data_IF_542619957758
#
_entry.id   IF_542619957758
#
_cell.length_a   1.000
_cell.length_b   1.000
_cell.length_c   1.000
_cell.angle_alpha   90.00
_cell.angle_beta   90.00
_cell.angle_gamma   90.00
#
_symmetry.space_group_name_H-M   'P 1'
#
loop_
_entity.id
_entity.type
_entity.pdbx_description
1 polymer ?
#
# COMPACT_ATOMS: atom_id res chain seq x y z
N UNK A 1 -8.28 12.75 -21.61
CA UNK A 1 -8.44 12.74 -23.07
C UNK A 1 -7.53 11.44 -24.11
N UNK A 2 -6.38 12.41 -23.82
CA UNK A 2 -5.32 11.64 -25.27
C UNK A 2 -5.15 9.97 -24.65
N UNK A 3 -4.61 10.01 -23.49
CA UNK A 3 -4.18 8.16 -23.22
C UNK A 3 -5.23 7.75 -22.60
N UNK A 4 -6.80 7.78 -22.51
CA UNK A 4 -7.92 6.98 -22.71
C UNK A 4 -8.16 6.38 -23.46
N UNK A 5 -7.94 6.99 -24.93
CA UNK A 5 -7.98 6.62 -26.41
C UNK A 5 -7.02 5.65 -26.55
N UNK A 6 -5.47 5.72 -25.76
CA UNK A 6 -5.23 4.81 -26.81
C UNK A 6 -4.99 3.34 -25.51
N UNK A 7 -5.44 3.53 -24.34
CA UNK A 7 -5.76 2.31 -23.27
C UNK A 7 -7.15 1.49 -23.64
N UNK A 8 -8.25 2.15 -24.78
CA UNK A 8 -9.26 2.20 -25.05
C UNK A 8 -8.88 0.94 -26.19
N UNK A 9 -7.80 1.07 -27.00
CA UNK A 9 -7.71 0.45 -28.18
C UNK A 9 -7.10 -1.06 -27.77
N UNK A 10 -6.04 -0.43 -26.84
CA UNK A 10 -5.21 -1.64 -26.67
C UNK A 10 -6.30 -2.74 -25.70
N UNK A 11 -7.12 -2.13 -25.13
CA UNK A 11 -8.12 -3.42 -24.50
C UNK A 11 -9.36 -3.79 -24.78
N UNK A 12 -9.55 -3.54 -26.31
CA UNK A 12 -10.58 -3.57 -27.35
C UNK A 12 -9.43 -4.82 -27.82
N UNK A 13 -8.49 -4.68 -27.86
CA UNK A 13 -7.66 -5.96 -28.78
C UNK A 13 -6.82 -7.06 -27.58
N UNK A 14 -7.78 -7.24 -26.70
CA UNK A 14 -7.31 -8.36 -25.70
C UNK A 14 -6.26 -8.32 -24.28
N UNK A 15 -6.05 -6.83 -24.33
CA UNK A 15 -4.77 -6.40 -22.79
C UNK A 15 -5.67 -6.70 -21.82
N UNK A 16 -5.23 -7.53 -21.06
CA UNK A 16 -5.67 -7.60 -19.68
C UNK A 16 -5.29 -6.47 -18.70
N UNK A 17 -5.91 -5.80 -18.48
CA UNK A 17 -6.40 -4.69 -17.40
C UNK A 17 -5.69 -4.88 -16.29
N UNK A 18 -5.66 -6.17 -15.54
CA UNK A 18 -5.35 -6.99 -14.23
C UNK A 18 -3.89 -7.61 -14.24
N UNK A 19 -3.09 -7.15 -15.81
CA UNK A 19 -2.00 -8.39 -15.72
C UNK A 19 -0.85 -7.85 -14.73
N UNK A 20 -0.08 -8.38 -14.43
CA UNK A 20 0.85 -8.17 -13.76
C UNK A 20 2.37 -8.16 -14.55
N UNK A 21 2.96 -7.21 -14.77
CA UNK A 21 3.93 -6.86 -16.09
C UNK A 21 6.25 -6.98 -14.98
N UNK A 22 5.44 -7.27 -13.59
CA UNK A 22 6.56 -6.68 -12.76
C UNK A 22 6.68 -7.14 -11.50
N UNK A 23 6.98 -8.18 -11.24
CA UNK A 23 7.25 -8.61 -9.81
C UNK A 23 6.81 -7.54 -8.09
N UNK A 24 7.35 -6.94 -8.40
CA UNK A 24 7.17 -5.57 -7.31
C UNK A 24 5.78 -4.28 -7.67
N UNK A 25 5.95 -4.52 -8.58
CA UNK A 25 5.13 -3.79 -9.25
C UNK A 25 3.76 -4.25 -9.67
N UNK A 26 2.33 -3.55 -8.84
CA UNK A 26 1.00 -3.66 -9.32
C UNK A 26 0.91 -3.43 -10.57
N UNK A 27 -0.70 -4.25 -10.88
CA UNK A 27 -1.12 -3.52 -12.04
C UNK A 27 -0.86 -2.37 -12.31
N UNK A 28 -1.24 -1.88 -14.07
CA UNK A 28 -1.28 -0.58 -14.52
C UNK A 28 -1.76 0.64 -13.38
N UNK A 29 -3.01 -0.05 -12.65
CA UNK A 29 -3.87 0.88 -11.98
C UNK A 29 -2.91 1.58 -10.80
N UNK A 30 -2.27 0.34 -10.21
CA UNK A 30 -1.28 0.79 -9.49
C UNK A 30 -0.18 1.39 -9.62
N UNK A 31 0.40 1.68 -11.08
CA UNK A 31 1.20 2.45 -11.54
C UNK A 31 0.85 4.27 -11.88
N UNK A 32 -0.49 4.38 -11.90
CA UNK A 32 -1.01 5.76 -12.54
C UNK A 32 -1.84 6.14 -11.25
N UNK A 33 -1.75 6.02 -10.02
CA UNK A 33 -2.03 6.62 -8.73
C UNK A 33 -1.48 7.61 -8.78
N UNK A 34 -0.46 8.22 -9.20
CA UNK A 34 0.21 10.13 -9.04
C UNK A 34 -0.98 10.93 -9.34
N UNK A 35 -0.57 12.52 -8.69
CA UNK A 35 -1.73 13.21 -8.96
C UNK A 35 -2.26 13.23 -10.06
N UNK A 36 -1.36 13.68 -11.34
CA UNK A 36 -1.14 14.05 -12.74
C UNK A 36 -2.35 13.20 -13.37
N UNK A 37 -3.13 11.58 -12.81
CA UNK A 37 -3.58 10.21 -13.84
C UNK A 37 -4.52 10.45 -13.04
N UNK A 38 -5.33 11.15 -12.24
CA UNK A 38 -6.96 10.81 -11.94
C UNK A 38 -8.31 10.68 -12.52
N UNK A 39 -7.51 11.04 -14.05
CA UNK A 39 -8.58 10.88 -14.89
C UNK A 39 -8.57 9.01 -15.37
N UNK A 40 -7.11 8.72 -15.49
CA UNK A 40 -6.65 7.96 -16.16
C UNK A 40 -6.98 6.34 -14.64
N UNK A 41 -6.69 7.04 -13.62
CA UNK A 41 -7.34 5.82 -12.64
C UNK A 41 -9.16 5.96 -12.53
N UNK A 42 -9.16 6.81 -13.07
CA UNK A 42 -11.01 6.78 -12.66
C UNK A 42 -11.64 5.90 -14.04
N UNK A 43 -10.91 6.28 -15.47
CA UNK A 43 -10.84 5.45 -16.55
C UNK A 43 -10.66 3.65 -16.01
N UNK A 44 -9.69 3.61 -15.39
CA UNK A 44 -9.19 2.15 -15.33
C UNK A 44 -10.15 1.30 -14.12
N UNK A 45 -10.55 2.03 -13.30
CA UNK A 45 -11.79 1.03 -12.55
C UNK A 45 -13.46 1.41 -12.90
N UNK A 46 -13.56 2.37 -13.84
CA UNK A 46 -14.58 2.00 -14.32
C UNK A 46 -14.47 0.72 -15.74
N UNK A 47 -13.36 0.38 -16.32
CA UNK A 47 -13.15 -0.95 -16.54
C UNK A 47 -12.87 -2.11 -16.10
N UNK A 48 -12.78 -2.13 -15.07
CA UNK A 48 -12.72 -3.24 -14.59
C UNK A 48 -11.46 -3.73 -14.22
N UNK A 49 -10.45 -2.41 -13.93
CA UNK A 49 -9.26 -2.54 -13.44
C UNK A 49 -9.53 -2.91 -11.70
N UNK A 50 -8.80 -3.82 -11.12
CA UNK A 50 -9.46 -4.04 -9.45
C UNK A 50 -8.07 -3.48 -8.81
N UNK A 51 -8.62 -2.81 -7.36
CA UNK A 51 -7.89 -1.99 -6.63
C UNK A 51 -7.06 -3.15 -5.90
N UNK A 52 -7.34 -4.75 -5.68
CA UNK A 52 -7.02 -5.45 -5.26
C UNK A 52 -5.98 -6.42 -5.73
N UNK A 53 -5.61 -6.20 -6.97
CA UNK A 53 -4.62 -6.82 -7.81
C UNK A 53 -3.48 -6.62 -7.19
N UNK A 54 -2.85 -7.81 -7.25
CA UNK A 54 -1.82 -7.80 -6.23
C UNK A 54 -0.23 -8.69 -7.10
N UNK A 55 0.60 -7.96 -7.03
CA UNK A 55 1.84 -8.70 -7.68
C UNK A 55 2.35 -9.42 -6.51
N UNK A 56 3.63 -10.13 -7.01
CA UNK A 56 3.92 -10.89 -6.01
C UNK A 56 4.58 -10.73 -4.83
N UNK A 57 4.81 -9.74 -4.59
CA UNK A 57 5.14 -9.26 -2.83
C UNK A 57 4.02 -8.22 -2.51
N UNK A 58 2.83 -8.60 -3.09
CA UNK A 58 1.39 -8.44 -2.12
C UNK A 58 1.41 -7.07 -1.54
N UNK A 59 1.62 -6.35 -3.24
CA UNK A 59 1.47 -4.81 -3.60
C UNK A 59 0.34 -4.85 -4.19
N UNK A 60 -0.70 -3.72 -4.10
CA UNK A 60 -2.12 -3.59 -4.56
C UNK A 60 -1.90 -2.07 -5.43
N UNK A 61 -2.33 -1.86 -6.14
CA UNK A 61 -3.25 -0.49 -6.45
C UNK A 61 -3.36 0.10 -5.85
N UNK A 62 -4.02 -0.44 -4.94
CA UNK A 62 -4.80 0.30 -3.44
C UNK A 62 -3.29 0.89 -2.39
N UNK A 63 -2.49 -0.11 -2.21
CA UNK A 63 -1.53 0.14 -1.66
C UNK A 63 -0.30 1.47 -2.26
N UNK A 64 -0.31 1.19 -3.17
CA UNK A 64 0.22 2.45 -4.50
C UNK A 64 -0.29 3.79 -4.51
N UNK A 65 -1.97 3.49 -4.14
CA UNK A 65 -2.57 4.70 -3.93
C UNK A 65 -2.21 5.85 -2.14
N UNK A 66 -2.18 4.67 -1.74
CA UNK A 66 -2.34 4.96 -0.16
C UNK A 66 -0.71 6.07 0.09
N UNK A 67 0.37 5.45 -0.34
CA UNK A 67 1.66 5.80 -0.69
C UNK A 67 1.81 7.38 -1.48
N UNK A 68 1.08 7.57 -2.58
CA UNK A 68 1.51 8.46 -3.91
C UNK A 68 0.44 9.35 -4.39
N UNK A 69 -0.80 9.10 -3.73
CA UNK A 69 -2.24 9.44 -4.71
C UNK A 69 -2.52 10.75 -3.68
N UNK A 70 -3.30 10.89 -4.06
CA UNK A 70 -4.68 12.12 -3.22
C UNK A 70 -5.20 11.28 -2.02
N UNK A 71 -5.55 11.48 -0.88
CA UNK A 71 -6.33 10.66 0.06
C UNK A 71 -7.85 10.61 -0.90
N UNK A 72 -8.27 11.82 -1.70
CA UNK A 72 -9.20 11.13 -2.55
C UNK A 72 -9.51 10.38 -3.51
N UNK A 73 -8.32 9.86 -4.09
CA UNK A 73 -8.06 8.97 -4.86
C UNK A 73 -8.10 7.13 -4.58
N UNK A 74 -7.36 7.73 -3.04
CA UNK A 74 -7.66 6.39 -2.26
C UNK A 74 -8.84 5.84 -2.00
N UNK A 75 -9.46 7.01 -1.42
CA UNK A 75 -11.03 6.71 -0.71
C UNK A 75 -11.81 6.49 -2.52
N UNK A 76 -11.42 6.38 -3.20
CA UNK A 76 -12.53 6.38 -4.52
C UNK A 76 -12.16 4.83 -4.84
N UNK A 77 -10.88 4.37 -4.78
CA UNK A 77 -10.42 3.02 -4.97
C UNK A 77 -11.05 2.08 -4.11
N UNK A 78 -11.13 2.74 -2.52
CA UNK A 78 -11.75 2.24 -1.82
C UNK A 78 -13.33 1.93 -1.65
N UNK A 79 -13.86 2.72 -2.58
CA UNK A 79 -15.38 2.95 -2.78
C UNK A 79 -15.54 1.95 -4.05
N UNK A 80 -14.80 1.67 -5.01
CA UNK A 80 -14.45 0.47 -5.61
C UNK A 80 -14.19 -0.62 -5.66
N UNK A 81 -14.04 -0.93 -4.51
CA UNK A 81 -14.20 -2.41 -3.88
C UNK A 81 -12.67 -2.61 -3.18
N UNK A 82 -11.70 -1.46 -2.90
CA UNK A 82 -10.56 -2.37 -2.64
C UNK A 82 -10.46 -1.95 -1.27
N UNK A 83 -9.53 -3.29 -0.43
CA UNK A 83 -9.61 -4.23 0.61
C UNK A 83 -8.45 -3.35 1.73
N UNK A 84 -8.75 -2.51 2.58
CA UNK A 84 -7.71 -2.55 3.28
C UNK A 84 -6.58 -3.48 4.06
N UNK A 85 -7.03 -4.42 4.20
CA UNK A 85 -6.91 -5.81 4.66
C UNK A 85 -5.71 -6.50 3.49
N UNK A 86 -5.35 -6.08 2.47
CA UNK A 86 -4.22 -6.78 1.83
C UNK A 86 -3.81 -5.18 1.47
N UNK A 87 -2.61 -5.78 0.55
CA UNK A 87 -1.55 -4.87 -0.04
C UNK A 87 -0.75 -4.02 1.28
N UNK A 88 -0.54 -4.60 2.30
CA UNK A 88 0.13 -3.95 3.38
C UNK A 88 0.18 -2.54 3.44
N UNK A 89 -1.31 -1.84 3.40
CA UNK A 89 -1.71 -0.41 3.27
C UNK A 89 -0.95 0.29 4.41
N UNK A 90 -1.24 -0.23 5.36
CA UNK A 90 -0.63 0.48 6.48
C UNK A 90 1.14 0.91 6.50
N UNK A 91 1.72 0.21 6.01
CA UNK A 91 2.86 0.01 5.83
C UNK A 91 3.48 1.51 4.67
N UNK A 92 2.22 1.66 3.88
CA UNK A 92 2.58 2.06 2.66
C UNK A 92 2.27 3.59 2.63
N UNK A 93 1.28 3.68 3.97
CA UNK A 93 0.92 4.59 4.30
C UNK A 93 2.00 5.58 5.18
N UNK A 94 2.81 4.78 5.73
CA UNK A 94 4.11 4.79 6.87
C UNK A 94 5.02 5.78 6.11
N UNK A 95 5.14 5.31 4.71
CA UNK A 95 6.29 5.51 3.74
C UNK A 95 5.56 6.92 2.72
N UNK A 96 4.21 7.25 3.17
CA UNK A 96 3.62 8.38 2.08
C UNK A 96 4.36 9.65 3.12
N UNK A 97 5.08 10.69 1.95
CA UNK A 97 5.62 11.79 2.26
C UNK A 97 4.77 13.19 1.77
N UNK A 98 3.73 13.58 2.46
CA UNK A 98 2.89 14.14 2.27
C UNK A 98 1.83 14.68 3.85
N UNK A 99 2.26 16.05 3.66
CA UNK A 99 1.29 16.73 5.03
C UNK A 99 -0.16 16.12 5.29
N UNK A 100 -0.66 15.19 4.71
CA UNK A 100 -1.76 14.07 5.21
C UNK A 100 -1.26 12.97 5.54
N UNK A 101 -0.50 12.80 5.84
CA UNK A 101 0.69 11.14 6.31
C UNK A 101 -0.47 11.25 7.56
N UNK A 102 -0.21 11.56 8.65
CA UNK A 102 -1.38 11.12 9.90
C UNK A 102 -2.58 11.11 9.30
N UNK A 103 -3.67 11.91 8.35
CA UNK A 103 -4.70 11.91 8.43
C UNK A 103 -4.90 10.30 7.45
N UNK A 104 -4.27 10.00 6.43
CA UNK A 104 -4.33 8.50 5.88
C UNK A 104 -3.85 7.22 6.76
N UNK A 105 -2.73 7.31 7.60
CA UNK A 105 -2.94 6.43 8.92
C UNK A 105 -3.95 6.28 9.37
N UNK A 106 -4.45 7.29 10.34
CA UNK A 106 -5.59 7.34 11.10
C UNK A 106 -6.82 6.58 10.49
N UNK A 107 -6.93 7.04 8.96
CA UNK A 107 -8.20 6.71 8.23
C UNK A 107 -8.16 5.13 7.97
N UNK A 108 -6.33 4.50 7.14
CA UNK A 108 -7.01 3.74 6.83
C UNK A 108 -6.56 2.21 8.82
N UNK A 109 -6.11 2.89 9.40
CA UNK A 109 -6.78 2.13 11.40
C UNK A 109 -7.95 1.36 10.97
N UNK A 110 -8.70 3.41 11.16
CA UNK A 110 -10.34 3.00 11.38
C UNK A 110 -11.08 2.24 10.14
N UNK A 111 -10.34 1.98 8.82
CA UNK A 111 -10.63 1.04 8.14
C UNK A 111 -10.89 -0.30 8.20
N UNK A 112 -9.91 -0.34 9.68
CA UNK A 112 -9.64 -1.58 9.75
C UNK A 112 -8.10 -2.47 9.17
N UNK A 113 -7.48 -1.56 9.06
CA UNK A 113 -5.60 -2.08 9.19
C UNK A 113 -5.22 -2.41 10.74
N UNK A 114 -4.42 -3.63 10.56
CA UNK A 114 -4.34 -4.23 11.89
C UNK A 114 -2.81 -3.22 12.03
N UNK A 115 -2.38 -2.26 13.22
CA UNK A 115 -1.57 -1.30 13.93
C UNK A 115 -0.13 -2.60 13.98
N UNK A 116 -0.27 -3.49 14.69
CA UNK A 116 0.43 -4.94 14.70
C UNK A 116 0.88 -5.19 13.78
N UNK A 117 0.36 -5.81 12.75
CA UNK A 117 0.49 -6.93 11.22
C UNK A 117 2.05 -6.69 11.05
N UNK A 118 2.47 -7.72 10.58
CA UNK A 118 3.70 -8.15 9.84
C UNK A 118 3.97 -7.23 8.49
N UNK A 119 4.85 -7.23 7.98
CA UNK A 119 4.64 -6.99 6.67
C UNK A 119 5.16 -8.81 6.02
N UNK A 120 4.33 -9.17 4.90
CA UNK A 120 4.05 -10.59 4.19
C UNK A 120 3.19 -11.32 5.37
N UNK A 121 2.49 -11.53 7.00
CA UNK A 121 2.16 -12.00 7.84
C UNK A 121 1.41 -12.71 7.00
N UNK A 122 0.34 -12.37 6.14
CA UNK A 122 -1.18 -12.98 5.53
C UNK A 122 -0.33 -13.76 4.29
N UNK A 123 0.46 -13.22 3.87
CA UNK A 123 1.26 -13.71 2.42
C UNK A 123 2.49 -14.68 2.11
N UNK A 124 2.02 -15.94 2.77
CA UNK A 124 3.24 -16.78 3.25
C UNK A 124 4.17 -17.03 1.82
N UNK A 125 3.85 -16.67 0.28
CA UNK A 125 5.05 -16.81 -0.70
C UNK A 125 5.56 -15.64 -0.23
N UNK A 126 5.37 -14.28 -0.40
CA UNK A 126 6.32 -13.54 -0.16
C UNK A 126 7.17 -13.45 1.39
N UNK A 127 6.56 -14.13 2.05
CA UNK A 127 6.58 -14.52 3.49
C UNK A 127 8.53 -15.29 3.76
N UNK A 128 8.20 -16.37 2.53
CA UNK A 128 9.35 -17.24 2.86
C UNK A 128 10.48 -16.71 2.08
N UNK A 129 10.36 -15.73 1.33
CA UNK A 129 10.96 -14.67 0.24
C UNK A 129 11.65 -13.79 1.38
N UNK A 130 11.31 -13.23 2.31
CA UNK A 130 11.27 -11.91 2.63
C UNK A 130 12.20 -11.94 4.07
N UNK A 131 11.73 -13.07 4.65
CA UNK A 131 12.05 -13.15 5.94
C UNK A 131 13.13 -13.38 6.47
N UNK A 132 13.78 -12.79 5.94
CA UNK A 132 15.59 -13.07 6.10
C UNK A 132 15.94 -11.37 6.25
N UNK A 133 14.94 -10.62 5.72
CA UNK A 133 14.84 -9.24 5.62
C UNK A 133 14.25 -8.20 6.90
N UNK A 134 14.26 -8.93 7.67
CA UNK A 134 13.62 -8.23 8.96
C UNK A 134 12.10 -7.70 8.82
N UNK A 135 11.40 -8.50 8.57
CA UNK A 135 9.69 -8.34 8.68
C UNK A 135 8.72 -7.92 9.33
N UNK A 136 8.60 -6.32 9.82
CA UNK A 136 8.14 -5.93 10.92
C UNK A 136 7.12 -5.02 10.38
N UNK A 137 6.45 -4.56 11.93
CA UNK A 137 5.18 -4.18 12.19
C UNK A 137 6.05 -2.71 11.68
N UNK A 138 4.00 -1.75 11.34
CA UNK A 138 3.73 -0.58 10.93
C UNK A 138 4.92 0.27 11.99
N UNK A 139 5.31 -0.32 13.39
CA UNK A 139 6.24 0.58 14.21
C UNK A 139 7.45 0.44 13.68
N UNK A 140 8.17 -0.46 13.47
CA UNK A 140 9.55 -1.39 13.01
C UNK A 140 9.72 -0.30 11.49
N UNK A 141 8.78 -0.03 10.65
CA UNK A 141 9.07 1.08 9.68
C UNK A 141 8.85 2.52 9.79
N UNK A 142 8.24 2.83 10.67
CA UNK A 142 8.47 4.28 11.07
C UNK A 142 9.48 4.48 12.01
N UNK A 143 10.19 3.52 12.74
CA UNK A 143 11.50 3.70 13.14
C UNK A 143 12.04 4.08 11.87
N UNK A 144 12.29 2.64 11.23
CA UNK A 144 13.06 2.92 10.00
C UNK A 144 13.47 3.84 9.54
N UNK A 145 12.31 4.38 9.05
CA UNK A 145 12.16 6.16 7.78
C UNK A 145 12.28 7.04 9.09
N UNK A 146 12.49 7.14 10.13
CA UNK A 146 12.60 7.91 11.23
C UNK A 146 11.60 9.28 11.38
N UNK A 147 10.51 8.93 11.45
CA UNK A 147 9.34 9.32 11.31
C UNK A 147 8.79 9.87 12.64
N UNK A 148 9.45 10.43 13.34
CA UNK A 148 9.52 10.68 15.08
C UNK A 148 7.27 10.94 14.85
N UNK A 149 6.86 11.59 15.05
CA UNK A 149 5.69 12.02 14.61
C UNK A 149 4.84 10.82 14.41
N UNK A 150 5.28 9.79 13.33
CA UNK A 150 4.11 9.03 13.02
C UNK A 150 4.70 7.57 14.34
N UNK A 151 5.61 7.40 14.19
CA UNK A 151 6.45 6.68 15.98
C UNK A 151 5.39 7.07 17.61
N UNK A 152 5.49 7.92 17.34
CA UNK A 152 4.77 8.74 18.71
C UNK A 152 3.00 8.39 18.61
N UNK A 153 2.21 8.51 16.97
CA UNK A 153 0.79 8.56 16.81
C UNK A 153 0.61 6.65 17.11
N UNK A 154 1.71 6.09 16.41
CA UNK A 154 1.25 4.80 15.99
C UNK A 154 1.37 3.90 17.59
N UNK A 155 2.40 4.41 18.56
CA UNK A 155 2.87 3.96 20.15
C UNK A 155 1.08 4.68 21.10
N UNK A 156 0.64 5.62 20.84
CA UNK A 156 -0.39 6.45 21.50
C UNK A 156 -2.08 5.40 20.55
N UNK A 157 -1.79 4.74 19.23
CA UNK A 157 -2.70 4.18 19.08
C UNK A 157 -2.76 2.68 19.20
N UNK A 158 -1.44 2.19 20.01
CA UNK A 158 -1.79 0.78 20.52
C UNK A 158 -0.57 -0.12 19.46
N UNK A 159 -0.27 0.43 18.69
CA UNK A 159 1.30 -0.57 18.36
C UNK A 159 2.31 -0.69 19.99
N UNK A 160 2.54 -2.00 19.41
CA UNK A 160 3.49 -2.89 20.49
C UNK A 160 4.96 -2.53 20.39
N UNK A 161 5.08 -1.91 21.21
CA UNK A 161 7.23 -1.23 21.23
C UNK A 161 7.97 -2.58 21.18
N UNK A 162 7.13 -3.89 21.96
CA UNK A 162 8.18 -4.85 21.84
C UNK A 162 7.90 -5.93 21.08
N UNK A 163 6.97 -5.73 20.07
CA UNK A 163 6.57 -6.78 18.87
C UNK A 163 8.02 -6.88 18.28
N UNK A 164 8.17 -8.26 18.06
CA UNK A 164 9.24 -8.94 17.18
C UNK A 164 8.81 -8.91 15.57
N UNK A 165 10.07 -8.00 14.91
CA UNK A 165 10.36 -8.46 13.62
C UNK A 165 10.70 -10.21 13.26
N UNK A 166 10.87 -10.21 11.58
CA UNK A 166 11.05 -11.61 11.09
C UNK A 166 12.46 -12.12 11.64
N UNK A 167 13.05 -11.15 12.34
CA UNK A 167 14.69 -11.66 13.14
C UNK A 167 14.90 -11.42 13.91
N UNK A 168 13.98 -11.78 15.10
CA UNK A 168 13.67 -11.35 16.47
C UNK A 168 14.43 -9.73 16.78
N UNK A 169 14.30 -8.57 16.12
CA UNK A 169 14.31 -7.51 16.46
C UNK A 169 13.27 -6.73 16.73
N UNK A 170 13.34 -5.85 18.11
CA UNK A 170 12.17 -4.97 18.02
C UNK A 170 12.40 -3.73 17.35
N UNK A 171 11.22 -2.45 17.68
CA UNK A 171 11.59 -1.38 16.70
C UNK A 171 12.82 -0.34 17.05
N UNK A 172 12.70 -0.90 18.81
CA UNK A 172 13.68 -0.37 19.55
C UNK A 172 15.33 -0.48 19.01
N UNK A 173 15.58 -1.85 18.40
CA UNK A 173 16.72 -2.26 18.00
C UNK A 173 17.51 -1.68 16.60
N UNK A 174 16.19 -1.08 16.02
CA UNK A 174 16.32 -0.37 14.86
C UNK A 174 16.73 1.32 14.67
N UNK A 175 16.41 1.55 16.30
CA UNK A 175 16.71 2.84 16.43
C UNK A 175 18.27 3.16 16.92
N UNK A 176 18.98 2.62 16.59
CA UNK A 176 20.61 2.76 17.15
C UNK A 176 21.35 2.47 15.83
#
# INVERSE_FOLDING_TARGET
ARSTTIFQVILDHGWDINQIFHRLKPPVLGQVTHHRHGQLTRWLLDHGADPNARCDWDITPLSAAVRNASITTAFYMMHCGGDIRRGQILHFAIERDSPDQLAVIDFTIAAGASINARLFEDDPGSWVENRAFGMGTPLHRAVELEKVAVVAYLLEHGANPNALDSVGRTALDLAT
#
